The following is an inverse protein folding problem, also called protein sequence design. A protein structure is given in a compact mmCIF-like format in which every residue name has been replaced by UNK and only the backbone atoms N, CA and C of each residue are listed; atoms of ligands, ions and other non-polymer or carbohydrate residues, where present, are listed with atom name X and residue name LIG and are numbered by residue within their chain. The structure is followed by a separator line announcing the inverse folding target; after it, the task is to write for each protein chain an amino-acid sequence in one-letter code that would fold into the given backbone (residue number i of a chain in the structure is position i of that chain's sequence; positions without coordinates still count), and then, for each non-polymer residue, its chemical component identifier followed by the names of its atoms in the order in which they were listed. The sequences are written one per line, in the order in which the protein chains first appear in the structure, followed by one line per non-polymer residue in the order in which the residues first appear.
data_IF_267701823733
#
_entry.id   IF_267701823733
#
_cell.length_a   1.000
_cell.length_b   1.000
_cell.length_c   1.000
_cell.angle_alpha   90.00
_cell.angle_beta   90.00
_cell.angle_gamma   90.00
#
_symmetry.space_group_name_H-M   'P 1'
#
loop_
_entity.id
_entity.type
_entity.pdbx_description
1 polymer ?
#
# COMPACT_ATOMS: atom_id res chain seq x y z
N UNK A 1 -39.65 -6.26 18.12
CA UNK A 1 -38.55 -7.05 17.11
C UNK A 1 -38.31 -8.54 17.66
N UNK A 2 -38.29 -9.16 16.88
CA UNK A 2 -38.04 -10.85 17.17
C UNK A 2 -36.76 -11.49 17.63
N UNK A 3 -36.38 -11.78 18.87
CA UNK A 3 -35.21 -12.13 18.79
C UNK A 3 -34.22 -12.67 18.58
N UNK A 4 -34.40 -13.21 17.41
CA UNK A 4 -33.28 -14.06 16.06
C UNK A 4 -32.87 -12.68 15.59
N UNK A 5 -33.96 -11.88 14.99
CA UNK A 5 -33.41 -10.45 14.17
C UNK A 5 -32.41 -9.38 15.06
N UNK A 6 -32.99 -9.39 16.41
CA UNK A 6 -31.93 -9.08 16.98
C UNK A 6 -30.66 -9.55 17.17
N UNK A 7 -30.42 -10.73 17.39
CA UNK A 7 -29.35 -11.62 17.20
C UNK A 7 -28.02 -11.34 16.01
N UNK A 8 -29.10 -11.43 14.92
CA UNK A 8 -28.35 -11.29 13.20
C UNK A 8 -28.11 -9.75 13.36
N UNK A 9 -28.53 -8.94 13.34
CA UNK A 9 -28.45 -7.40 13.78
C UNK A 9 -27.20 -7.35 14.60
N UNK A 10 -26.90 -7.52 15.61
CA UNK A 10 -25.63 -7.40 16.97
C UNK A 10 -24.67 -7.79 16.22
N UNK A 11 -24.77 -9.79 16.03
CA UNK A 11 -23.15 -10.02 15.37
C UNK A 11 -22.93 -9.19 13.77
N UNK A 12 -23.84 -8.92 13.00
CA UNK A 12 -23.80 -8.39 11.99
C UNK A 12 -23.07 -6.39 11.92
N UNK A 13 -23.30 -6.17 12.72
CA UNK A 13 -22.88 -4.88 13.61
C UNK A 13 -21.54 -5.08 13.72
N UNK A 14 -21.00 -5.86 15.22
CA UNK A 14 -19.65 -6.17 15.65
C UNK A 14 -19.01 -6.84 14.24
N UNK A 15 -19.68 -7.22 13.24
CA UNK A 15 -18.50 -7.82 11.67
C UNK A 15 -17.92 -6.34 11.08
N UNK A 16 -19.22 -5.43 11.11
CA UNK A 16 -19.34 -4.45 10.10
C UNK A 16 -18.19 -3.36 11.00
N UNK A 17 -18.09 -3.66 12.15
CA UNK A 17 -17.46 -2.29 12.55
C UNK A 17 -16.19 -2.80 12.27
N UNK A 18 -15.46 -4.03 13.07
CA UNK A 18 -14.56 -4.81 13.41
C UNK A 18 -13.68 -5.17 11.68
N UNK A 19 -14.34 -5.07 10.06
CA UNK A 19 -13.99 -4.63 9.05
C UNK A 19 -13.80 -3.51 8.41
N UNK A 20 -14.57 -2.38 9.01
CA UNK A 20 -14.49 -0.83 9.06
C UNK A 20 -13.37 -0.65 9.42
N UNK A 21 -12.95 -1.19 10.83
CA UNK A 21 -11.75 -0.62 11.49
C UNK A 21 -10.59 -0.95 10.72
N UNK A 22 -10.29 -2.40 10.46
CA UNK A 22 -9.24 -3.02 9.63
C UNK A 22 -9.35 -1.94 8.33
N UNK A 23 -10.11 -2.11 7.55
CA UNK A 23 -9.64 -1.41 6.29
C UNK A 23 -9.19 0.16 6.64
N UNK A 24 -10.02 0.95 7.56
CA UNK A 24 -9.19 2.03 7.46
C UNK A 24 -7.59 1.87 8.03
N UNK A 25 -7.15 1.16 9.16
CA UNK A 25 -5.79 0.80 9.08
C UNK A 25 -4.93 0.24 7.99
N UNK A 26 -5.65 -0.54 7.12
CA UNK A 26 -4.75 -0.88 5.65
C UNK A 26 -4.60 0.26 4.89
N UNK A 27 -5.78 0.99 4.58
CA UNK A 27 -5.75 2.38 4.15
C UNK A 27 -4.60 3.30 4.74
N UNK A 28 -4.91 3.34 5.98
CA UNK A 28 -3.44 4.35 6.81
C UNK A 28 -2.06 3.69 6.38
N UNK A 29 -2.16 2.48 6.45
CA UNK A 29 -0.98 2.03 5.67
C UNK A 29 -0.23 2.07 4.71
N UNK A 30 -1.18 2.32 3.53
CA UNK A 30 -0.95 2.12 2.04
C UNK A 30 -0.47 3.31 1.90
N UNK A 31 -1.37 4.70 2.41
CA UNK A 31 -1.22 5.89 2.43
C UNK A 31 0.19 6.15 2.97
N UNK A 32 0.91 5.57 3.82
CA UNK A 32 2.16 5.72 4.57
C UNK A 32 3.08 5.21 3.31
N UNK A 33 2.77 4.06 3.34
CA UNK A 33 4.06 3.51 2.08
C UNK A 33 3.76 4.61 0.66
N UNK A 34 2.91 5.04 0.37
CA UNK A 34 3.08 5.57 -0.75
C UNK A 34 3.99 7.14 -0.81
N UNK A 35 3.83 7.75 0.61
CA UNK A 35 4.23 9.20 1.23
C UNK A 35 5.72 8.97 0.77
N UNK A 36 6.17 7.35 1.46
CA UNK A 36 7.61 7.10 1.16
C UNK A 36 8.20 7.13 0.07
N UNK A 37 7.01 6.20 -1.01
CA UNK A 37 7.18 6.32 -2.32
C UNK A 37 7.68 7.28 -3.23
N UNK A 38 7.22 8.39 -2.72
CA UNK A 38 7.12 9.75 -3.15
C UNK A 38 8.22 10.54 -3.01
N UNK A 39 8.68 10.21 -1.62
CA UNK A 39 10.13 10.56 -0.61
C UNK A 39 11.02 10.30 -1.69
N UNK A 40 10.99 8.50 -1.34
CA UNK A 40 12.00 7.93 -2.27
C UNK A 40 12.57 8.67 -3.78
N UNK A 41 11.19 8.84 -4.62
CA UNK A 41 11.15 9.03 -6.34
C UNK A 41 12.02 10.74 -5.88
N UNK A 42 11.91 11.24 -4.97
CA UNK A 42 12.09 12.64 -4.77
C UNK A 42 13.40 13.02 -4.97
N UNK A 43 14.11 11.87 -3.81
CA UNK A 43 15.44 11.78 -3.52
C UNK A 43 16.50 11.56 -4.88
N UNK A 44 15.59 10.18 -5.80
CA UNK A 44 16.29 9.70 -6.88
C UNK A 44 16.27 10.67 -7.88
N UNK A 45 15.36 11.55 -8.10
CA UNK A 45 15.16 12.77 -8.94
C UNK A 45 16.25 13.76 -8.95
N UNK A 46 16.34 14.15 -7.49
CA UNK A 46 17.47 15.25 -6.86
C UNK A 46 18.38 14.74 -7.39
N UNK A 47 19.21 13.05 -7.43
CA UNK A 47 20.31 12.66 -7.30
C UNK A 47 21.10 12.74 -8.69
N UNK A 48 19.49 12.15 -9.80
CA UNK A 48 19.98 12.20 -11.42
C UNK A 48 19.87 13.61 -11.93
N UNK A 49 19.37 14.80 -10.94
CA UNK A 49 19.38 16.05 -11.67
C UNK A 49 21.12 16.69 -11.31
N UNK A 50 21.53 16.30 -10.01
CA UNK A 50 22.86 16.53 -9.60
C UNK A 50 23.67 15.97 -10.28
N UNK A 51 24.02 14.76 -11.13
CA UNK A 51 24.75 14.02 -11.37
C UNK A 51 24.87 14.61 -12.86
N UNK A 52 23.71 14.80 -12.96
CA UNK A 52 23.44 15.07 -15.14
C UNK A 52 24.52 16.68 -15.01
N UNK A 53 24.34 17.92 -13.62
CA UNK A 53 24.78 19.02 -13.75
C UNK A 53 26.55 18.48 -13.56
N UNK A 54 27.20 17.82 -13.10
CA UNK A 54 28.54 17.06 -13.24
C UNK A 54 28.80 16.37 -13.68
N UNK A 55 28.40 15.63 -14.87
CA UNK A 55 28.54 15.28 -15.91
C UNK A 55 28.92 15.72 -17.34
N UNK A 56 28.87 17.05 -16.98
CA UNK A 56 29.52 18.52 -17.69
C UNK A 56 30.10 18.35 -17.52
N UNK A 57 31.33 18.23 -16.73
CA UNK A 57 32.60 18.90 -15.80
C UNK A 57 33.57 17.74 -15.86
N UNK A 58 33.80 16.43 -15.90
CA UNK A 58 34.41 15.44 -15.56
C UNK A 58 34.41 14.50 -16.51
N UNK A 59 35.44 14.60 -17.42
CA UNK A 59 36.33 13.30 -18.11
C UNK A 59 37.39 12.56 -17.00
N UNK A 60 37.04 11.34 -16.78
CA UNK A 60 37.90 10.33 -15.73
C UNK A 60 37.57 8.50 -16.13
N UNK A 61 38.56 8.31 -17.06
CA UNK A 61 38.22 6.95 -17.83
C UNK A 61 37.93 5.81 -16.48
N UNK A 62 38.04 5.73 -15.33
CA UNK A 62 38.26 4.59 -14.30
C UNK A 62 36.60 4.65 -13.43
N UNK A 63 35.99 5.46 -13.60
CA UNK A 63 34.49 5.52 -13.19
C UNK A 63 33.51 5.14 -13.83
N UNK A 64 33.85 4.83 -14.79
CA UNK A 64 32.88 4.66 -16.28
C UNK A 64 31.67 3.19 -15.91
N UNK A 65 32.10 2.45 -15.68
CA UNK A 65 31.71 1.05 -15.27
C UNK A 65 30.86 1.37 -13.83
N UNK A 66 31.30 1.33 -13.26
CA UNK A 66 30.51 1.55 -11.53
C UNK A 66 29.33 2.61 -11.88
N UNK A 67 29.52 3.90 -12.17
CA UNK A 67 28.80 4.96 -12.71
C UNK A 67 27.71 4.49 -13.20
N UNK A 68 28.12 3.60 -14.67
CA UNK A 68 27.17 3.08 -15.16
C UNK A 68 25.63 1.89 -14.64
N UNK A 69 26.84 1.60 -13.63
CA UNK A 69 25.80 0.43 -12.96
C UNK A 69 25.00 1.14 -11.80
N UNK A 70 25.36 2.07 -11.42
CA UNK A 70 24.80 3.24 -10.32
C UNK A 70 23.47 3.52 -11.34
N UNK A 71 23.67 4.32 -12.05
CA UNK A 71 22.58 4.61 -13.13
C UNK A 71 21.32 3.75 -13.78
N UNK A 72 21.99 2.87 -14.19
CA UNK A 72 21.01 1.71 -14.08
C UNK A 72 20.15 1.03 -12.89
N UNK A 73 20.75 1.01 -11.94
CA UNK A 73 20.32 0.80 -10.11
C UNK A 73 19.44 1.82 -10.38
N UNK A 74 19.49 2.85 -10.32
CA UNK A 74 18.72 4.35 -9.88
C UNK A 74 17.46 4.10 -11.28
N UNK A 75 17.80 3.78 -11.90
CA UNK A 75 16.37 3.52 -13.14
C UNK A 75 15.31 2.54 -12.62
N UNK A 76 16.02 1.56 -12.55
CA UNK A 76 15.31 0.48 -12.05
C UNK A 76 14.27 0.23 -11.02
N UNK A 77 15.08 1.29 -9.95
CA UNK A 77 14.50 1.67 -8.52
C UNK A 77 13.40 2.60 -8.78
N UNK A 78 13.75 3.39 -9.77
CA UNK A 78 12.76 4.68 -10.29
C UNK A 78 11.64 4.32 -10.78
N UNK A 79 11.58 3.32 -11.46
CA UNK A 79 10.63 2.32 -12.38
C UNK A 79 10.21 1.70 -11.05
N UNK A 80 10.71 0.33 -10.84
CA UNK A 80 10.07 0.24 -9.20
C UNK A 80 8.72 0.70 -8.31
N UNK A 81 9.46 2.01 -8.08
CA UNK A 81 8.63 3.07 -7.21
C UNK A 81 7.72 3.68 -7.98
N UNK A 82 7.73 4.00 -8.95
CA UNK A 82 6.35 4.51 -9.67
C UNK A 82 5.42 2.96 -10.05
N UNK A 83 6.04 1.97 -10.11
CA UNK A 83 4.80 0.47 -10.06
C UNK A 83 4.50 0.29 -8.55
N UNK A 84 5.09 0.33 -7.28
CA UNK A 84 4.90 0.02 -6.09
C UNK A 84 3.59 1.18 -6.02
N UNK A 85 3.89 2.62 -5.89
CA UNK A 85 2.94 4.26 -5.76
C UNK A 85 2.02 3.35 -6.56
N UNK A 86 1.46 3.24 -7.40
CA UNK A 86 0.28 2.85 -8.50
C UNK A 86 -0.28 1.31 -8.00
N UNK A 87 0.14 0.70 -7.34
CA UNK A 87 -0.32 -0.26 -6.88
C UNK A 87 -0.65 -0.17 -5.52
N UNK A 88 -0.41 0.58 -4.41
CA UNK A 88 -0.64 0.80 -2.93
C UNK A 88 -1.21 2.08 -3.54
N UNK A 89 -1.56 3.24 -4.58
CA UNK A 89 -2.87 4.22 -4.43
C UNK A 89 -3.96 3.23 -5.10
N UNK A 90 -4.35 2.41 -5.78
CA UNK A 90 -5.02 1.73 -6.08
C UNK A 90 -5.88 0.84 -4.57
N UNK A 91 -4.60 -0.01 -3.77
CA UNK A 91 -4.96 -0.30 -2.75
C UNK A 91 -5.99 0.57 -1.67
N UNK A 92 -5.40 1.93 -1.64
CA UNK A 92 -6.00 2.87 -1.35
C UNK A 92 -7.63 3.05 -1.91
N UNK A 93 -7.33 3.12 -2.41
CA UNK A 93 -9.08 3.23 -3.01
C UNK A 93 -9.83 2.25 -2.84
N UNK A 94 -9.56 0.85 -3.08
CA UNK A 94 -9.68 -0.37 -3.01
C UNK A 94 -10.60 -0.46 -1.45
N UNK A 95 -9.53 -0.33 -0.37
CA UNK A 95 -10.08 -0.29 1.13
C UNK A 95 -11.06 0.62 1.23
N UNK A 96 -10.74 2.00 0.72
CA UNK A 96 -12.17 3.21 1.12
C UNK A 96 -13.37 2.80 0.33
N UNK A 97 -12.95 1.92 -0.97
CA UNK A 97 -14.46 1.66 -1.85
C UNK A 97 -15.51 0.46 -0.72
N UNK A 98 -14.35 -0.55 -0.51
CA UNK A 98 -15.06 -1.83 0.24
C UNK A 98 -15.45 -1.33 1.63
N UNK A 99 -14.87 -0.41 2.20
CA UNK A 99 -15.73 0.58 3.60
C UNK A 99 -16.72 1.02 3.12
N UNK A 100 -16.56 1.68 2.41
CA UNK A 100 -18.19 2.49 2.21
C UNK A 100 -19.39 0.99 2.03
N UNK A 101 -19.06 0.41 1.19
CA UNK A 101 -20.03 -0.46 0.74
C UNK A 101 -20.49 -1.90 2.63
N UNK A 102 -19.15 -1.90 3.07
CA UNK A 102 -19.85 -2.58 4.29
C UNK A 102 -20.71 -1.39 5.40
N UNK A 103 -20.07 -0.28 5.15
CA UNK A 103 -20.95 0.82 6.13
C UNK A 103 -22.55 0.92 5.29
N UNK A 104 -22.78 0.94 3.80
CA UNK A 104 -23.97 1.13 3.41
C UNK A 104 -24.82 -0.42 3.98
N UNK A 105 -24.13 -1.91 3.97
CA UNK A 105 -24.58 -2.98 4.19
C UNK A 105 -24.87 -2.79 5.64
N UNK A 106 -24.19 -2.40 6.67
CA UNK A 106 -24.93 -2.35 7.91
C UNK A 106 -25.71 -1.42 7.97
N UNK A 107 -25.73 -0.06 7.67
CA UNK A 107 -26.74 0.41 7.62
C UNK A 107 -28.48 0.38 6.89
N UNK A 108 -28.06 -0.59 5.68
CA UNK A 108 -29.24 -1.37 5.21
C UNK A 108 -29.80 -2.25 5.92
N UNK A 109 -28.92 -3.59 6.65
CA UNK A 109 -29.51 -4.11 8.25
C UNK A 109 -30.34 -3.83 9.30
N UNK A 110 -30.02 -2.32 9.67
CA UNK A 110 -30.66 -1.81 10.41
C UNK A 110 -31.74 -1.11 10.40
N UNK A 111 -32.33 -0.86 8.95
CA UNK A 111 -33.68 -0.47 8.89
C UNK A 111 -34.60 -1.18 9.78
N UNK A 112 -35.65 -0.38 10.39
CA UNK A 112 -36.98 -1.09 10.81
C UNK A 112 -37.84 -2.08 9.87
N UNK A 113 -37.62 -2.22 8.93
CA UNK A 113 -38.40 -3.60 7.97
C UNK A 113 -37.40 -3.95 7.24
N UNK A 114 -35.99 -4.26 7.66
CA UNK A 114 -35.27 -5.96 6.73
C UNK A 114 -35.68 -6.63 7.36
N UNK A 115 -35.43 -7.94 6.66
CA UNK A 115 -36.03 -9.15 6.75
C UNK A 115 -34.55 -10.19 7.37
N UNK A 116 -34.83 -11.00 8.24
CA UNK A 116 -33.69 -12.32 8.20
C UNK A 116 -32.86 -12.37 7.41
N UNK A 117 -33.67 -12.95 6.25
CA UNK A 117 -32.80 -13.12 4.98
C UNK A 117 -31.72 -12.46 4.66
N UNK A 118 -32.31 -10.97 4.51
CA UNK A 118 -31.45 -9.32 4.02
C UNK A 118 -30.78 -9.38 4.91
N UNK A 119 -30.59 -9.58 6.05
CA UNK A 119 -29.87 -9.61 6.96
C UNK A 119 -28.78 -10.62 6.96
N UNK A 120 -29.34 -12.07 6.65
CA UNK A 120 -28.14 -12.90 6.45
C UNK A 120 -27.36 -13.12 5.23
N UNK A 121 -27.92 -12.17 3.94
CA UNK A 121 -27.32 -11.66 3.06
C UNK A 121 -26.57 -10.38 3.07
N UNK A 122 -26.58 -9.79 4.05
CA UNK A 122 -25.31 -8.71 4.55
C UNK A 122 -24.53 -9.81 5.32
N UNK A 123 -24.44 -10.18 5.98
CA UNK A 123 -23.34 -11.05 6.52
C UNK A 123 -22.71 -12.07 5.53
N UNK A 124 -23.18 -12.47 4.82
CA UNK A 124 -22.54 -13.39 3.43
C UNK A 124 -21.82 -11.91 2.76
N UNK A 125 -22.21 -10.84 2.35
CA UNK A 125 -21.46 -9.83 1.63
C UNK A 125 -20.53 -9.70 2.51
N UNK A 126 -20.62 -9.36 4.36
CA UNK A 126 -19.66 -8.50 4.67
C UNK A 126 -18.12 -10.28 5.02
N UNK A 127 -18.45 -11.35 4.67
CA UNK A 127 -17.96 -12.35 4.75
C UNK A 127 -16.96 -12.42 3.74
N UNK A 128 -17.53 -12.15 2.74
CA UNK A 128 -16.86 -11.54 1.03
C UNK A 128 -15.24 -10.41 1.15
N UNK A 129 -15.78 -9.42 1.75
CA UNK A 129 -14.93 -8.14 2.26
C UNK A 129 -14.13 -8.41 2.96
N UNK A 130 -14.47 -9.59 4.06
CA UNK A 130 -13.17 -9.89 4.55
C UNK A 130 -12.34 -10.86 4.27
N UNK A 131 -12.68 -11.74 3.05
CA UNK A 131 -11.21 -12.19 2.27
C UNK A 131 -10.21 -11.06 1.61
N UNK A 132 -11.45 -10.47 0.75
CA UNK A 132 -10.78 -8.92 0.38
C UNK A 132 -9.95 -8.50 0.66
N UNK A 133 -9.93 -8.30 1.94
CA UNK A 133 -9.22 -7.51 3.45
C UNK A 133 -7.80 -8.55 3.29
N UNK A 134 -8.03 -9.97 3.41
CA UNK A 134 -6.76 -10.84 3.56
C UNK A 134 -5.58 -10.59 2.44
N UNK A 135 -6.50 -10.25 1.47
CA UNK A 135 -5.82 -10.37 0.15
C UNK A 135 -4.72 -8.73 -0.12
N UNK A 136 -5.61 -7.89 0.21
CA UNK A 136 -5.15 -6.63 0.97
C UNK A 136 -4.04 -6.34 2.02
N UNK A 137 -4.26 -7.00 2.77
CA UNK A 137 -3.41 -7.28 3.86
C UNK A 137 -1.84 -7.72 3.25
N UNK A 138 -2.13 -8.92 2.94
CA UNK A 138 -0.97 -9.48 2.28
C UNK A 138 -0.17 -8.68 1.49
N UNK A 139 -0.74 -7.89 0.36
CA UNK A 139 -0.07 -7.29 -0.32
C UNK A 139 0.71 -5.67 0.12
N UNK A 140 0.32 -5.72 0.81
CA UNK A 140 1.05 -4.36 1.66
C UNK A 140 2.27 -4.87 2.63
N UNK A 141 1.61 -5.72 2.83
CA UNK A 141 3.07 -6.80 3.33
C UNK A 141 4.37 -7.46 2.56
N UNK A 142 4.00 -7.35 1.67
CA UNK A 142 4.83 -7.42 0.42
C UNK A 142 5.27 -6.59 -0.14
N UNK A 143 4.62 -4.87 0.09
CA UNK A 143 5.32 -3.84 -0.13
C UNK A 143 6.18 -3.19 0.64
N UNK A 144 5.48 -3.33 2.07
CA UNK A 144 6.40 -3.00 3.17
C UNK A 144 7.84 -3.71 3.16
N UNK A 145 7.86 -5.36 2.83
CA UNK A 145 8.79 -6.00 2.85
C UNK A 145 9.90 -5.61 1.42
N UNK A 146 9.14 -4.68 0.66
CA UNK A 146 10.04 -4.06 -0.76
C UNK A 146 10.82 -3.00 -0.47
N UNK A 147 10.29 -2.42 0.70
CA UNK A 147 10.95 -1.33 1.11
C UNK A 147 12.41 -1.42 2.18
N UNK A 148 12.25 -2.31 2.94
CA UNK A 148 13.14 -3.30 3.67
C UNK A 148 14.60 -3.42 2.92
N UNK A 149 13.93 -4.10 1.58
CA UNK A 149 14.65 -4.45 0.74
C UNK A 149 15.81 -3.37 0.22
N UNK A 150 14.96 -2.58 -0.54
CA UNK A 150 15.13 -1.11 -1.16
C UNK A 150 16.60 -0.61 -0.36
N UNK A 151 15.89 -0.53 1.44
CA UNK A 151 16.86 0.03 2.76
C UNK A 151 18.22 -0.60 2.36
N UNK A 152 18.13 -2.04 2.60
CA UNK A 152 19.28 -2.47 2.43
C UNK A 152 20.03 -2.66 1.40
N UNK A 153 19.90 -2.48 0.40
CA UNK A 153 20.30 -2.20 -1.34
C UNK A 153 21.16 -0.89 -0.66
N UNK A 154 20.19 -0.28 -0.59
CA UNK A 154 20.94 1.45 -0.29
C UNK A 154 22.28 2.05 0.31
N UNK A 155 22.41 0.97 1.56
CA UNK A 155 22.89 0.66 2.74
C UNK A 155 24.20 0.38 2.13
N UNK A 156 24.16 -0.99 1.21
CA UNK A 156 24.79 -1.30 0.66
C UNK A 156 25.56 -0.88 -0.24
N UNK A 157 24.99 -0.11 -1.32
CA UNK A 157 26.07 0.20 -2.09
C UNK A 157 26.42 1.73 -1.27
N UNK A 158 26.15 2.79 -0.40
CA UNK A 158 26.89 3.85 0.43
C UNK A 158 28.06 3.19 1.44
N UNK A 159 27.82 1.90 1.79
CA UNK A 159 29.06 1.24 2.45
C UNK A 159 30.12 0.71 1.37
N UNK A 160 29.71 0.33 -0.24
CA UNK A 160 30.42 -0.01 -1.16
C UNK A 160 31.61 1.84 -1.36
N UNK A 161 30.80 2.91 -1.55
CA UNK A 161 31.40 3.89 -1.76
C UNK A 161 32.35 4.56 -0.83
N UNK A 162 32.13 4.46 0.71
CA UNK A 162 32.93 4.86 1.46
C UNK A 162 34.16 3.97 1.92
N UNK A 163 34.05 2.44 0.86
CA UNK A 163 35.47 2.08 0.75
C UNK A 163 35.94 2.31 -0.06
N UNK A 164 35.78 2.88 -1.07
CA UNK A 164 36.92 3.04 -2.33
C UNK A 164 37.59 4.54 -1.74
N UNK A 165 38.89 4.00 -1.85
CA UNK A 165 39.91 5.32 -1.37
C UNK A 165 39.73 6.30 -2.46
#
# INVERSE_FOLDING_TARGET
MKPHTFVLQARLCDRATALTTRMAQAHDKAKQLVERAEGCLAVLDHVRQGTSASSDTSLADDAGPLIAALHRAESDWHDQLQMLKALLTELMHQSQSNRGEIESLAALAFRSQTTPEAIAAAERAAEAHQSHFQELDEQLEVARAWFERFDMQINALVAHLRKSP
#
